data_IF_670788265231
#
_entry.id   IF_670788265231
#
_cell.length_a   1.000
_cell.length_b   1.000
_cell.length_c   1.000
_cell.angle_alpha   90.00
_cell.angle_beta   90.00
_cell.angle_gamma   90.00
#
_symmetry.space_group_name_H-M   'P 1'
#
loop_
_entity.id
_entity.type
_entity.pdbx_description
1 polymer ?
#
# COMPACT_ATOMS: atom_id res chain seq x y z
N UNK A 1 1.61 -5.03 -1.86
CA UNK A 1 1.74 -4.15 -1.03
C UNK A 1 -0.02 -4.45 0.05
N UNK A 2 -0.06 -5.63 0.03
CA UNK A 2 -1.18 -6.38 1.12
C UNK A 2 -0.76 -7.34 2.51
N UNK A 3 0.55 -7.13 2.54
CA UNK A 3 1.51 -7.97 3.25
C UNK A 3 0.56 -8.37 4.45
N UNK A 4 -0.39 -7.25 5.42
CA UNK A 4 -1.11 -8.06 6.56
C UNK A 4 -2.46 -8.40 6.34
N UNK A 5 -3.27 -7.60 5.38
CA UNK A 5 -4.42 -8.34 4.96
C UNK A 5 -4.52 -9.55 4.28
N UNK A 6 -3.39 -10.05 3.39
CA UNK A 6 -3.51 -11.45 3.02
C UNK A 6 -2.99 -11.95 3.96
N UNK A 7 -2.68 -11.79 5.11
CA UNK A 7 -2.06 -12.85 5.73
C UNK A 7 -3.06 -13.49 7.05
N UNK A 8 -4.55 -13.04 7.15
CA UNK A 8 -5.14 -13.54 7.72
C UNK A 8 -5.78 -15.21 7.77
N UNK A 9 -5.69 -15.62 6.27
CA UNK A 9 -5.43 -16.95 6.04
C UNK A 9 -3.83 -17.75 6.29
N UNK A 10 -3.17 -17.21 6.71
CA UNK A 10 -1.82 -18.12 7.14
C UNK A 10 -1.51 -17.79 8.93
N UNK A 11 -2.61 -17.86 9.85
CA UNK A 11 -2.41 -18.76 10.87
C UNK A 11 -1.24 -17.79 11.94
N UNK A 12 -1.20 -17.05 11.75
CA UNK A 12 0.38 -16.30 12.66
C UNK A 12 -0.28 -14.71 13.08
N UNK A 13 -1.02 -14.35 13.61
CA UNK A 13 -0.77 -13.40 14.59
C UNK A 13 -1.11 -13.76 16.20
N UNK A 14 -0.64 -14.81 16.46
CA UNK A 14 -0.33 -15.01 17.97
C UNK A 14 1.12 -14.08 18.48
N UNK A 15 0.93 -13.46 19.49
CA UNK A 15 2.09 -12.85 20.43
C UNK A 15 2.63 -11.54 19.88
N UNK A 16 1.78 -10.36 19.29
CA UNK A 16 3.03 -9.02 19.65
C UNK A 16 2.17 -8.59 19.45
N UNK A 17 2.51 -7.41 20.73
CA UNK A 17 1.67 -6.97 21.59
C UNK A 17 1.89 -4.94 21.23
N UNK A 18 2.97 -4.80 20.01
CA UNK A 18 3.81 -3.55 19.74
C UNK A 18 4.35 -4.01 18.03
N UNK A 19 4.63 -3.27 17.35
CA UNK A 19 5.34 -2.62 16.09
C UNK A 19 6.24 -1.98 16.43
N UNK A 20 7.72 -2.02 16.21
CA UNK A 20 8.80 -0.99 16.42
C UNK A 20 8.85 -0.66 14.73
N UNK A 21 9.48 0.61 15.08
CA UNK A 21 9.86 1.27 13.64
C UNK A 21 10.45 0.49 12.15
N UNK A 22 11.19 -0.33 13.24
CA UNK A 22 12.09 -1.36 11.97
C UNK A 22 11.08 -2.12 11.30
N UNK A 23 10.00 -2.65 11.92
CA UNK A 23 8.63 -4.06 11.37
C UNK A 23 7.84 -3.01 10.49
N UNK A 24 7.84 -1.87 10.65
CA UNK A 24 6.73 -1.19 10.13
C UNK A 24 7.06 -0.48 8.73
N UNK A 25 8.88 -0.12 9.31
CA UNK A 25 9.77 -0.07 7.39
C UNK A 25 9.54 -1.28 6.50
N UNK A 26 9.87 -2.24 7.45
CA UNK A 26 9.84 -3.62 6.47
C UNK A 26 8.73 -4.07 5.87
N UNK A 27 7.57 -3.42 6.57
CA UNK A 27 5.98 -3.77 5.79
C UNK A 27 6.09 -2.86 4.81
N UNK A 28 6.81 -1.47 4.79
CA UNK A 28 7.09 -0.80 3.48
C UNK A 28 6.19 1.26 3.62
N UNK A 29 6.01 0.96 5.39
CA UNK A 29 5.87 2.80 5.50
C UNK A 29 7.34 3.40 5.46
N UNK A 30 6.99 4.33 5.03
CA UNK A 30 7.93 5.40 5.30
C UNK A 30 7.96 6.20 6.66
N UNK A 31 9.69 5.77 7.34
CA UNK A 31 10.35 5.84 8.14
C UNK A 31 9.48 7.11 8.70
N UNK A 32 9.61 8.53 8.18
CA UNK A 32 9.34 9.85 8.53
C UNK A 32 8.19 10.29 8.67
N UNK A 33 7.31 8.88 8.45
CA UNK A 33 5.89 9.55 8.10
C UNK A 33 5.45 8.97 9.65
N UNK A 34 5.79 8.07 10.35
CA UNK A 34 5.45 6.96 11.03
C UNK A 34 4.65 7.54 11.91
N UNK A 35 5.40 8.86 12.69
CA UNK A 35 4.65 9.27 13.94
C UNK A 35 3.28 10.34 13.64
N UNK A 36 3.58 10.63 12.35
CA UNK A 36 2.40 11.69 11.27
C UNK A 36 0.95 10.54 11.31
N UNK A 37 1.34 9.02 11.27
CA UNK A 37 0.40 8.34 11.11
C UNK A 37 -0.16 7.55 11.77
N UNK A 38 1.02 7.02 12.98
CA UNK A 38 0.58 6.46 14.40
C UNK A 38 0.45 6.83 15.14
N UNK A 39 1.07 8.72 15.68
CA UNK A 39 0.74 9.40 16.80
C UNK A 39 2.52 9.21 17.48
N UNK A 40 2.48 9.44 18.45
CA UNK A 40 3.90 9.71 19.26
C UNK A 40 4.13 8.05 19.76
N UNK A 41 5.07 7.85 19.40
CA UNK A 41 5.57 6.26 19.56
C UNK A 41 5.80 6.01 21.25
N UNK A 42 5.68 4.87 21.84
CA UNK A 42 6.31 5.00 23.00
C UNK A 42 8.06 4.22 22.62
N UNK A 43 9.01 5.10 23.71
CA UNK A 43 10.48 4.47 23.06
C UNK A 43 10.63 3.30 24.49
N UNK A 44 10.99 2.15 23.71
CA UNK A 44 11.43 1.04 24.09
C UNK A 44 12.85 0.44 23.60
N UNK A 45 13.97 0.47 24.01
CA UNK A 45 15.48 -0.20 24.64
C UNK A 45 15.91 1.26 23.13
N UNK A 46 15.49 2.54 23.27
CA UNK A 46 15.71 3.44 22.19
C UNK A 46 15.02 3.24 20.66
N UNK A 47 14.46 2.00 20.42
CA UNK A 47 13.77 1.70 19.72
C UNK A 47 12.29 2.59 19.53
N UNK A 48 11.55 3.40 18.63
CA UNK A 48 10.31 3.52 18.58
C UNK A 48 9.45 2.32 18.69
N UNK A 49 8.07 2.55 19.20
CA UNK A 49 6.95 1.37 19.41
C UNK A 49 5.76 2.34 19.14
N UNK A 50 4.77 1.30 18.46
CA UNK A 50 3.19 1.38 18.51
C UNK A 50 2.20 0.30 18.76
N UNK A 51 1.65 0.70 19.32
CA UNK A 51 0.02 -0.25 19.98
C UNK A 51 -0.17 -1.34 18.22
N UNK A 52 -0.35 -2.47 18.92
CA UNK A 52 -0.46 -3.24 17.13
C UNK A 52 -1.98 -2.89 17.47
N UNK A 53 -3.25 -2.33 18.35
CA UNK A 53 -4.23 -1.72 17.93
C UNK A 53 -4.18 -0.43 17.53
N UNK A 54 -3.35 0.84 17.46
CA UNK A 54 -3.03 1.48 17.02
C UNK A 54 -2.86 1.77 15.65
N UNK A 55 -2.35 0.25 15.54
CA UNK A 55 -1.56 0.26 13.89
C UNK A 55 -2.50 -0.43 13.26
N UNK A 56 -3.23 -1.13 13.21
CA UNK A 56 -4.40 -2.02 13.04
C UNK A 56 -5.48 -1.11 13.05
N UNK A 57 -6.39 -0.28 14.00
CA UNK A 57 -7.19 1.11 13.69
C UNK A 57 -6.91 2.27 12.16
N UNK A 58 -5.65 2.20 12.28
CA UNK A 58 -5.07 3.19 10.98
C UNK A 58 -5.21 2.51 9.74
N UNK A 59 -4.65 1.44 9.65
CA UNK A 59 -4.94 0.19 8.60
C UNK A 59 -6.02 0.34 7.97
N UNK A 60 -7.21 -0.13 8.88
CA UNK A 60 -8.46 -0.77 8.98
C UNK A 60 -9.18 0.60 8.34
N UNK A 61 -9.36 1.82 9.03
CA UNK A 61 -10.07 2.79 9.28
C UNK A 61 -9.58 3.52 7.99
N UNK A 62 -8.34 3.88 8.04
CA UNK A 62 -7.85 5.12 7.07
C UNK A 62 -7.14 4.20 5.64
N UNK A 63 -6.48 3.54 5.61
CA UNK A 63 -5.36 2.90 4.84
C UNK A 63 -6.37 2.19 3.78
N UNK A 64 -7.17 1.29 4.19
CA UNK A 64 -8.15 0.24 3.49
C UNK A 64 -8.83 1.18 2.43
N UNK A 65 -9.47 2.09 3.11
CA UNK A 65 -10.96 2.96 2.44
C UNK A 65 -9.80 3.67 1.71
N UNK A 66 -9.10 4.21 1.99
CA UNK A 66 -8.36 4.83 0.91
C UNK A 66 -7.38 4.68 -0.34
N UNK A 67 -6.89 3.16 0.20
CA UNK A 67 -6.53 2.09 -0.59
C UNK A 67 -7.73 1.39 -1.82
N UNK A 68 -9.01 1.28 -1.10
CA UNK A 68 -9.76 0.84 -2.02
C UNK A 68 -10.35 2.16 -3.38
N UNK A 69 -10.20 3.18 -2.33
CA UNK A 69 -11.24 4.23 -3.72
C UNK A 69 -10.29 4.65 -5.19
N UNK A 70 -8.59 4.51 -4.10
CA UNK A 70 -7.45 4.61 -5.49
C UNK A 70 -7.59 3.36 -6.16
N UNK A 71 -7.60 2.36 -6.06
CA UNK A 71 -7.88 1.16 -6.70
C UNK A 71 -8.99 1.14 -7.49
N UNK A 72 -10.09 1.19 -6.98
CA UNK A 72 -11.50 1.68 -7.68
C UNK A 72 -11.34 2.31 -8.93
N UNK A 73 -10.34 4.12 -8.50
CA UNK A 73 -10.62 4.96 -9.12
C UNK A 73 -9.41 4.58 -10.65
N UNK A 74 -8.39 3.58 -10.42
CA UNK A 74 -7.69 3.03 -11.61
C UNK A 74 -7.42 1.70 -11.65
N UNK A 75 -8.52 1.08 -11.46
CA UNK A 75 -8.85 -0.52 -11.96
C UNK A 75 -8.86 -0.66 -13.18
N UNK A 76 -9.53 0.23 -13.91
CA UNK A 76 -9.33 0.22 -15.29
C UNK A 76 -8.21 -0.09 -15.96
N UNK A 77 -6.97 0.99 -15.48
CA UNK A 77 -6.01 1.43 -16.17
C UNK A 77 -5.21 -0.19 -15.50
N UNK A 78 -5.20 -0.52 -14.16
CA UNK A 78 -4.36 -1.33 -13.40
C UNK A 78 -5.06 -2.63 -14.05
N UNK A 79 -6.10 -3.37 -13.99
CA UNK A 79 -6.46 -4.12 -14.80
C UNK A 79 -5.97 -4.29 -15.96
N UNK A 80 -5.64 -3.35 -17.06
CA UNK A 80 -5.03 -2.87 -18.36
C UNK A 80 -3.45 -3.81 -18.14
N UNK A 81 -3.05 -3.28 -17.05
CA UNK A 81 -1.65 -3.00 -16.99
C UNK A 81 -1.36 -4.81 -16.41
N UNK A 82 -1.96 -5.29 -15.68
CA UNK A 82 -1.93 -6.14 -15.21
C UNK A 82 -1.97 -7.69 -15.97
N UNK A 83 -3.18 -7.69 -16.76
CA UNK A 83 -3.86 -8.54 -18.09
C UNK A 83 -2.34 -8.54 -19.32
N UNK A 84 -1.74 -6.62 -19.61
CA UNK A 84 -1.09 -6.94 -20.41
C UNK A 84 0.37 -7.67 -20.13
N UNK A 85 0.91 -7.71 -18.63
CA UNK A 85 1.65 -8.16 -17.95
C UNK A 85 1.83 -9.86 -18.41
N UNK A 86 0.71 -10.09 -17.61
CA UNK A 86 0.43 -11.58 -17.40
C UNK A 86 0.61 -11.91 -19.18
N UNK A 87 -0.05 -11.25 -19.97
CA UNK A 87 0.47 -11.94 -21.75
C UNK A 87 1.15 -11.62 -21.80
N UNK A 88 2.78 -11.22 -21.43
CA UNK A 88 3.97 -11.05 -21.77
C UNK A 88 3.92 -9.82 -22.82
N UNK A 89 3.42 -8.74 -22.67
CA UNK A 89 3.21 -8.07 -23.61
C UNK A 89 3.84 -6.46 -23.04
N UNK A 90 4.57 -6.88 -21.87
CA UNK A 90 5.20 -5.13 -21.21
C UNK A 90 5.83 -4.23 -22.68
N UNK A 91 5.73 -4.33 -23.34
CA UNK A 91 7.07 -4.18 -24.49
C UNK A 91 5.64 -2.85 -25.29
N UNK A 92 4.40 -3.21 -24.68
CA UNK A 92 3.49 -2.23 -25.45
C UNK A 92 3.11 -0.71 -24.91
N UNK A 93 3.20 -1.02 -23.71
CA UNK A 93 2.48 -0.10 -22.72
C UNK A 93 3.49 1.00 -22.75
N UNK A 94 4.41 1.50 -23.31
CA UNK A 94 4.72 2.81 -23.89
C UNK A 94 4.36 3.20 -24.81
N UNK A 95 4.09 2.57 -26.13
CA UNK A 95 3.49 3.02 -27.20
C UNK A 95 2.07 3.25 -26.89
N UNK A 96 1.55 2.60 -25.91
CA UNK A 96 0.00 2.43 -25.62
C UNK A 96 -0.13 4.21 -24.90
N UNK A 97 0.35 4.46 -23.79
CA UNK A 97 0.85 5.56 -23.54
C UNK A 97 0.76 6.62 -24.53
N UNK A 98 1.48 7.17 -25.37
CA UNK A 98 1.70 7.68 -26.78
C UNK A 98 0.28 7.36 -26.88
N UNK A 99 -0.18 6.77 -27.52
CA UNK A 99 -1.68 6.52 -28.13
C UNK A 99 -2.49 7.37 -27.75
N UNK A 100 -2.48 6.74 -26.17
CA UNK A 100 -3.49 7.61 -25.16
C UNK A 100 -3.11 8.73 -25.16
N UNK A 101 -1.73 9.74 -25.08
CA UNK A 101 -1.87 11.18 -24.58
C UNK A 101 -1.89 11.67 -26.18
N UNK A 102 -2.21 10.92 -27.23
CA UNK A 102 -2.01 11.77 -28.64
C UNK A 102 -3.96 11.49 -28.71
N UNK A 103 -5.06 10.85 -28.08
CA UNK A 103 -6.31 10.66 -27.63
C UNK A 103 -6.50 11.91 -27.30
N UNK A 104 -6.40 12.14 -25.61
CA UNK A 104 -6.38 12.89 -25.16
C UNK A 104 -6.40 14.22 -25.13
N UNK A 105 -5.83 14.82 -26.13
CA UNK A 105 -5.30 16.11 -26.29
C UNK A 105 -6.28 16.55 -27.78
N UNK A 106 -6.96 15.22 -28.32
CA UNK A 106 -7.56 15.49 -29.41
C UNK A 106 -9.69 15.92 -29.00
N UNK A 107 -9.65 16.56 -27.64
CA UNK A 107 -10.87 16.92 -27.42
C UNK A 107 -10.36 18.41 -26.66
N UNK A 108 -10.37 19.10 -27.58
CA UNK A 108 -10.48 20.79 -26.88
C UNK A 108 -10.82 21.43 -28.50
#
# INVERSE_FOLDING_TARGET
MWTLLSRCDAGAFVGKDSYSASDLVALGYASERLTSMFGEPESVDGESHWDVETVFAVERDVLAPAARVMFDAFAPEWNTRLSMQAANLSLGWPQMEQMLSRVMLRDS
#
